data_IF_500667051190
#
_entry.id   IF_500667051190
#
_cell.length_a   1.000
_cell.length_b   1.000
_cell.length_c   1.000
_cell.angle_alpha   90.00
_cell.angle_beta   90.00
_cell.angle_gamma   90.00
#
_symmetry.space_group_name_H-M   'P 1'
#
loop_
_entity.id
_entity.type
_entity.pdbx_description
1 polymer ?
#
# COMPACT_ATOMS: atom_id res chain seq x y z
N UNK A 1 39.49 40.20 -67.62
CA UNK A 1 38.22 40.33 -66.75
C UNK A 1 38.23 40.26 -65.17
N UNK A 2 36.89 41.68 -64.41
CA UNK A 2 38.02 42.60 -63.66
C UNK A 2 38.02 42.40 -62.50
N UNK A 3 38.85 42.55 -61.87
CA UNK A 3 39.34 42.65 -60.46
C UNK A 3 39.02 44.04 -59.69
N UNK A 4 39.38 44.28 -58.58
CA UNK A 4 38.83 44.80 -57.26
C UNK A 4 39.23 46.28 -57.09
N UNK A 5 38.37 47.28 -56.04
CA UNK A 5 39.12 47.60 -54.74
C UNK A 5 37.60 47.67 -53.94
N UNK A 6 37.94 48.78 -52.50
CA UNK A 6 38.78 48.31 -51.77
C UNK A 6 37.88 48.53 -50.32
N UNK A 7 38.13 48.00 -49.11
CA UNK A 7 38.25 48.33 -47.70
C UNK A 7 37.81 49.74 -47.01
N UNK A 8 36.96 49.82 -45.71
CA UNK A 8 37.75 50.34 -44.58
C UNK A 8 37.11 49.43 -43.54
N UNK A 9 37.77 49.45 -42.30
CA UNK A 9 37.75 48.96 -41.16
C UNK A 9 38.25 49.99 -39.99
N UNK A 10 37.76 50.09 -39.18
CA UNK A 10 38.10 50.78 -37.63
C UNK A 10 37.16 50.22 -36.94
N UNK A 11 37.59 50.36 -35.84
CA UNK A 11 38.18 49.50 -34.80
C UNK A 11 37.39 48.91 -33.50
N UNK A 12 37.46 48.58 -32.22
CA UNK A 12 36.91 47.55 -31.23
C UNK A 12 36.73 48.12 -30.15
N UNK A 13 35.62 47.75 -29.42
CA UNK A 13 35.51 47.40 -27.80
C UNK A 13 34.71 48.55 -26.95
N UNK A 14 33.92 48.08 -25.76
CA UNK A 14 34.46 47.11 -25.07
C UNK A 14 33.09 45.90 -24.70
N UNK A 15 33.07 45.15 -24.25
CA UNK A 15 32.29 44.35 -22.99
C UNK A 15 31.81 45.06 -22.02
N UNK A 16 30.01 44.67 -21.23
CA UNK A 16 30.12 44.12 -19.98
C UNK A 16 28.50 43.94 -19.71
N UNK A 17 28.58 43.18 -18.94
CA UNK A 17 27.55 42.74 -18.45
C UNK A 17 25.81 42.71 -18.72
N UNK A 18 25.23 41.61 -18.23
CA UNK A 18 24.00 41.52 -17.38
C UNK A 18 22.37 42.06 -17.89
N UNK A 19 22.07 40.91 -17.87
CA UNK A 19 20.31 40.84 -18.00
C UNK A 19 19.88 40.87 -17.00
N UNK A 20 19.28 41.51 -16.03
CA UNK A 20 17.85 41.35 -15.28
C UNK A 20 16.47 41.67 -15.66
N UNK A 21 15.67 41.56 -14.49
CA UNK A 21 14.20 41.16 -15.49
C UNK A 21 13.31 41.98 -15.82
N UNK A 22 12.64 41.67 -16.91
CA UNK A 22 10.73 42.30 -16.63
C UNK A 22 9.96 41.54 -16.16
N UNK A 23 8.85 42.62 -15.31
CA UNK A 23 8.02 42.58 -14.31
C UNK A 23 7.08 41.94 -14.93
N UNK A 24 5.97 40.98 -13.98
CA UNK A 24 4.90 40.44 -14.13
C UNK A 24 3.59 41.73 -14.16
N UNK A 25 2.53 41.66 -14.89
CA UNK A 25 1.41 42.30 -15.01
C UNK A 25 0.18 42.71 -13.90
N UNK A 26 -0.32 43.63 -14.29
CA UNK A 26 -1.55 43.86 -13.27
C UNK A 26 -2.57 43.34 -12.79
N UNK A 27 -2.81 42.18 -12.60
CA UNK A 27 -4.49 41.80 -12.27
C UNK A 27 -4.57 40.63 -10.63
N UNK A 28 -4.37 41.39 -9.86
CA UNK A 28 -4.33 40.87 -8.58
C UNK A 28 -4.87 41.92 -8.03
N UNK A 29 -6.28 42.18 -7.47
CA UNK A 29 -7.40 42.53 -6.38
C UNK A 29 -8.91 42.68 -6.82
N UNK A 30 -9.53 40.92 -6.83
CA UNK A 30 -10.64 41.04 -5.58
C UNK A 30 -10.91 39.31 -6.02
N UNK A 31 -11.11 38.66 -4.64
CA UNK A 31 -12.09 37.85 -4.40
C UNK A 31 -11.14 37.24 -2.89
N UNK A 32 -11.76 37.92 -1.90
CA UNK A 32 -11.51 37.39 -0.36
C UNK A 32 -13.28 36.41 -0.42
N UNK A 33 -12.81 35.28 -0.49
CA UNK A 33 -13.56 34.07 -0.62
C UNK A 33 -12.43 33.33 0.85
N UNK A 34 -13.29 33.62 1.87
CA UNK A 34 -12.90 32.88 3.48
C UNK A 34 -12.83 30.66 3.05
N UNK A 35 -11.86 30.26 2.10
CA UNK A 35 -11.63 28.78 2.68
C UNK A 35 -10.95 28.85 3.68
N UNK A 36 -12.32 27.92 4.39
CA UNK A 36 -11.82 27.32 5.64
C UNK A 36 -11.42 25.85 5.05
N UNK A 37 -10.25 26.16 5.07
CA UNK A 37 -9.80 24.67 4.83
C UNK A 37 -9.68 23.64 6.07
N UNK A 38 -10.50 22.48 5.89
CA UNK A 38 -10.86 21.36 6.83
C UNK A 38 -9.38 21.12 7.27
N UNK A 39 -9.69 21.18 8.73
CA UNK A 39 -8.53 21.33 9.70
C UNK A 39 -8.12 19.83 9.32
N UNK A 40 -7.21 19.70 8.36
CA UNK A 40 -6.51 18.46 8.18
C UNK A 40 -5.44 18.35 9.38
N UNK A 41 -5.52 17.35 10.30
CA UNK A 41 -4.27 16.87 11.03
C UNK A 41 -3.16 16.76 10.68
N UNK A 42 -2.50 17.77 10.78
CA UNK A 42 -0.85 17.89 10.43
C UNK A 42 0.04 16.85 11.20
N UNK A 43 -0.20 15.77 10.71
CA UNK A 43 0.79 14.84 11.45
C UNK A 43 2.29 15.14 11.22
N UNK A 44 3.11 15.42 12.35
CA UNK A 44 4.43 15.92 12.23
C UNK A 44 4.78 14.29 12.42
N UNK A 45 5.29 13.89 11.19
CA UNK A 45 5.86 12.51 11.30
C UNK A 45 7.85 12.21 11.29
N UNK A 46 8.26 13.29 11.75
CA UNK A 46 9.90 13.44 11.56
C UNK A 46 10.27 13.86 13.03
N UNK A 47 9.61 14.77 13.94
CA UNK A 47 10.05 14.65 14.90
C UNK A 47 9.64 14.16 16.20
N UNK A 48 10.21 13.21 16.59
CA UNK A 48 9.83 12.81 17.76
C UNK A 48 10.42 13.89 18.52
N UNK A 49 9.37 14.75 19.82
CA UNK A 49 9.99 15.38 20.58
C UNK A 49 10.62 15.71 21.42
N UNK A 50 12.02 16.27 21.48
CA UNK A 50 12.85 16.16 22.60
C UNK A 50 12.46 16.85 24.06
N UNK A 51 11.43 17.13 23.79
CA UNK A 51 11.03 17.73 25.17
C UNK A 51 9.56 17.11 25.63
N UNK A 52 9.17 16.65 26.98
CA UNK A 52 8.21 15.44 27.40
C UNK A 52 6.68 16.35 27.93
N UNK A 53 6.53 17.40 27.18
CA UNK A 53 5.28 18.14 27.21
C UNK A 53 4.19 18.00 26.15
N UNK A 54 4.75 17.74 24.85
CA UNK A 54 3.97 17.61 23.96
C UNK A 54 2.85 16.66 24.27
N UNK A 55 2.07 16.75 23.72
CA UNK A 55 1.09 15.66 23.54
C UNK A 55 1.49 14.20 22.59
N UNK A 56 1.29 13.39 23.06
CA UNK A 56 1.96 12.00 22.00
C UNK A 56 0.79 11.84 20.69
N UNK A 57 1.56 12.40 19.65
CA UNK A 57 0.77 12.58 18.35
C UNK A 57 0.00 11.13 18.62
N UNK A 58 -1.68 10.96 17.70
CA UNK A 58 -1.88 9.15 17.52
C UNK A 58 -0.70 8.51 16.39
N UNK A 59 0.24 9.11 15.80
CA UNK A 59 1.09 8.43 15.32
C UNK A 59 1.59 7.59 16.07
N UNK A 60 2.60 7.57 17.00
CA UNK A 60 3.04 7.32 18.05
C UNK A 60 2.14 6.35 18.95
N UNK A 61 1.03 6.69 19.24
CA UNK A 61 0.34 5.47 19.52
C UNK A 61 0.06 4.13 18.38
N UNK A 62 0.28 4.10 17.38
CA UNK A 62 0.66 3.75 16.01
C UNK A 62 1.78 2.82 16.23
N UNK A 63 2.95 3.58 16.44
CA UNK A 63 4.46 2.99 16.26
C UNK A 63 4.49 1.73 17.28
N UNK A 64 3.54 2.09 18.29
CA UNK A 64 3.88 1.52 19.48
C UNK A 64 3.46 0.37 19.31
N UNK A 65 1.98 0.24 18.95
CA UNK A 65 1.32 -1.34 18.74
C UNK A 65 1.93 -1.72 17.67
N UNK A 66 2.34 -1.31 16.31
CA UNK A 66 3.62 -1.79 15.54
C UNK A 66 4.65 -2.47 16.13
N UNK A 67 4.98 -1.65 16.58
CA UNK A 67 6.40 -2.16 17.83
C UNK A 67 6.50 -3.49 18.97
N UNK A 68 4.89 -3.42 19.21
CA UNK A 68 4.82 -4.41 20.41
C UNK A 68 4.37 -5.68 19.91
N UNK A 69 3.97 -5.56 18.29
CA UNK A 69 3.90 -6.84 17.15
C UNK A 69 5.08 -7.43 16.62
N UNK A 70 6.29 -6.74 16.96
CA UNK A 70 7.85 -7.27 16.66
C UNK A 70 8.50 -8.57 16.54
N UNK A 71 8.58 -9.03 15.74
CA UNK A 71 9.38 -10.26 15.90
C UNK A 71 10.50 -10.00 17.27
N UNK A 72 10.56 -11.58 17.60
CA UNK A 72 11.61 -11.88 19.43
C UNK A 72 12.73 -11.34 18.86
N UNK A 73 13.50 -10.51 20.21
CA UNK A 73 13.39 -10.18 20.76
C UNK A 73 12.99 -8.94 21.08
N UNK A 74 12.56 -8.18 20.21
CA UNK A 74 11.63 -6.81 20.13
C UNK A 74 10.49 -6.68 20.50
N UNK A 75 9.79 -7.59 20.91
CA UNK A 75 8.31 -8.20 21.16
C UNK A 75 7.95 -7.58 22.35
N UNK A 76 6.67 -7.07 22.55
CA UNK A 76 6.50 -7.17 23.98
C UNK A 76 6.18 -8.27 24.63
N UNK A 77 6.53 -8.36 25.84
CA UNK A 77 6.45 -9.73 26.82
C UNK A 77 5.24 -10.35 26.93
N UNK A 78 4.32 -10.80 26.37
CA UNK A 78 3.13 -11.05 26.87
C UNK A 78 2.61 -12.79 26.93
N UNK A 79 1.34 -13.32 27.66
CA UNK A 79 1.20 -14.88 28.17
C UNK A 79 -0.11 -14.76 27.36
N UNK A 80 -0.09 -16.19 27.08
CA UNK A 80 -1.82 -16.28 26.10
C UNK A 80 -2.95 -16.34 27.28
N UNK A 81 -4.03 -15.89 27.38
CA UNK A 81 -5.06 -16.06 28.29
C UNK A 81 -6.14 -15.92 27.32
N UNK A 82 -7.85 -16.31 28.42
CA UNK A 82 -8.60 -16.67 28.11
C UNK A 82 -9.73 -15.00 27.70
N UNK A 83 -10.28 -14.63 26.94
CA UNK A 83 -10.74 -13.18 27.70
C UNK A 83 -11.99 -13.50 26.50
N UNK A 84 -12.83 -13.06 27.00
CA UNK A 84 -14.68 -12.88 26.98
C UNK A 84 -14.94 -14.38 25.50
N UNK A 85 -14.53 -15.53 25.74
CA UNK A 85 -14.55 -16.55 25.12
C UNK A 85 -13.48 -16.55 24.22
N UNK A 86 -12.85 -15.88 23.89
CA UNK A 86 -11.48 -15.78 22.90
C UNK A 86 -10.35 -16.21 23.51
N UNK A 87 -9.48 -16.88 22.98
CA UNK A 87 -8.09 -16.56 23.20
C UNK A 87 -7.60 -15.41 22.63
N UNK A 88 -6.78 -14.67 23.65
CA UNK A 88 -6.05 -13.21 23.67
C UNK A 88 -4.79 -13.17 24.25
N UNK A 89 -3.84 -12.50 23.64
CA UNK A 89 -2.98 -12.32 24.60
C UNK A 89 -2.62 -10.79 25.78
N UNK A 90 -1.97 -11.10 26.49
CA UNK A 90 -2.27 -10.25 27.64
C UNK A 90 -0.53 -9.98 28.10
N UNK A 91 -0.85 -8.90 28.76
CA UNK A 91 0.38 -8.12 29.91
C UNK A 91 -0.07 -7.37 30.97
N UNK A 92 1.08 -7.22 31.35
CA UNK A 92 0.59 -6.99 33.19
C UNK A 92 0.80 -5.33 32.62
N UNK A 93 0.65 -4.60 33.55
CA UNK A 93 0.52 -2.96 33.61
C UNK A 93 2.42 -2.62 33.85
N UNK A 94 2.86 -3.05 34.53
CA UNK A 94 4.46 -3.64 34.72
C UNK A 94 5.54 -3.79 33.38
N UNK A 95 4.70 -5.03 32.91
CA UNK A 95 5.13 -5.34 31.44
C UNK A 95 5.28 -4.06 30.01
N UNK A 96 4.12 -3.64 30.59
CA UNK A 96 4.18 -2.55 29.35
C UNK A 96 4.85 -1.62 29.56
N UNK A 97 4.82 -0.72 30.53
CA UNK A 97 5.51 0.19 30.81
C UNK A 97 7.36 -0.15 31.22
N UNK A 98 7.47 -1.18 31.56
CA UNK A 98 9.19 -1.41 30.95
C UNK A 98 9.37 -1.74 29.52
N UNK A 99 8.57 -2.54 28.52
CA UNK A 99 8.85 -2.31 27.67
C UNK A 99 8.69 -0.71 26.73
N UNK A 100 8.08 -0.03 26.41
CA UNK A 100 7.80 0.96 26.67
C UNK A 100 9.02 2.21 26.42
N UNK A 101 9.85 1.72 27.88
CA UNK A 101 11.07 2.33 28.06
C UNK A 101 12.51 1.71 27.46
N UNK A 102 12.26 0.14 27.59
CA UNK A 102 13.30 -0.39 26.27
C UNK A 102 13.01 -0.16 25.11
N UNK A 103 12.21 0.22 24.91
CA UNK A 103 12.42 0.13 23.23
C UNK A 103 12.23 1.66 22.83
N UNK A 104 12.45 2.65 23.71
CA UNK A 104 12.80 4.40 23.61
C UNK A 104 11.24 4.76 22.86
N UNK A 105 10.11 4.19 23.56
CA UNK A 105 8.95 5.27 23.43
C UNK A 105 8.99 5.97 24.30
N UNK A 106 9.59 5.77 25.63
CA UNK A 106 9.29 6.59 26.75
C UNK A 106 10.84 7.00 27.03
N UNK A 107 10.76 8.04 27.93
CA UNK A 107 12.25 8.73 28.66
C UNK A 107 12.31 7.94 30.32
N UNK A 108 10.65 8.06 30.23
CA UNK A 108 10.47 8.10 32.20
C UNK A 108 9.56 7.00 32.60
N UNK A 109 9.40 6.59 33.39
CA UNK A 109 8.25 5.79 33.60
C UNK A 109 6.62 6.40 33.83
N UNK A 110 6.56 7.85 34.38
CA UNK A 110 5.58 8.49 34.03
C UNK A 110 5.40 8.80 32.58
N UNK A 111 6.09 9.01 32.17
CA UNK A 111 6.07 9.04 30.37
C UNK A 111 5.44 7.93 30.09
N UNK A 112 5.90 6.79 30.05
CA UNK A 112 5.58 5.80 29.62
C UNK A 112 4.29 5.05 30.24
N UNK A 113 3.86 5.23 31.39
CA UNK A 113 2.40 5.39 31.77
C UNK A 113 1.23 6.10 31.40
N UNK A 114 1.69 7.25 30.68
CA UNK A 114 1.20 8.47 30.17
C UNK A 114 0.57 7.51 28.42
N UNK A 115 1.83 6.97 28.34
CA UNK A 115 1.14 6.63 26.46
C UNK A 115 0.94 5.29 26.81
N UNK A 116 0.78 4.63 27.56
CA UNK A 116 0.04 3.73 28.16
C UNK A 116 -1.44 3.87 28.39
N UNK A 117 -1.91 4.99 28.96
CA UNK A 117 -3.18 5.49 28.77
C UNK A 117 -3.70 6.00 27.76
N UNK A 118 -2.84 6.38 26.79
CA UNK A 118 -3.38 6.63 25.55
C UNK A 118 -3.70 5.74 24.57
N UNK A 119 -2.66 4.67 24.50
CA UNK A 119 -3.15 3.26 24.21
C UNK A 119 -4.21 2.32 24.73
N UNK A 120 -4.54 2.51 25.73
CA UNK A 120 -5.98 1.92 26.38
C UNK A 120 -7.30 3.20 25.63
N UNK A 121 -6.98 4.32 25.72
CA UNK A 121 -7.98 5.43 25.02
C UNK A 121 -8.30 5.08 23.72
N UNK A 122 -7.12 4.64 23.16
CA UNK A 122 -7.20 4.89 21.59
C UNK A 122 -7.71 3.04 21.28
N UNK A 123 -7.85 2.27 22.18
CA UNK A 123 -8.65 1.00 22.30
C UNK A 123 -6.97 0.05 21.69
N UNK A 124 -6.31 0.27 21.97
CA UNK A 124 -5.03 -0.96 21.19
C UNK A 124 -4.67 -1.94 22.66
N UNK A 125 -4.99 -1.01 23.88
CA UNK A 125 -4.97 -2.11 25.01
C UNK A 125 -6.34 -1.96 25.69
N UNK A 126 -6.96 -3.44 26.43
CA UNK A 126 -8.13 -3.04 27.03
C UNK A 126 -7.57 -3.79 28.19
N UNK A 127 -7.89 -2.83 29.49
CA UNK A 127 -8.17 -3.69 30.85
C UNK A 127 -8.65 -4.55 31.10
N UNK A 128 -8.69 -5.62 31.97
CA UNK A 128 -9.26 -6.56 31.92
C UNK A 128 -9.87 -6.80 33.46
N UNK A 129 -9.97 -5.23 33.80
CA UNK A 129 -10.60 -5.17 35.33
C UNK A 129 -12.11 -4.15 34.76
N UNK A 130 -12.70 -3.39 35.71
CA UNK A 130 -13.80 -2.64 35.86
C UNK A 130 -12.92 -1.17 36.16
N UNK A 131 -12.78 -0.22 34.88
CA UNK A 131 -12.71 1.30 35.06
C UNK A 131 -13.55 2.06 35.24
N UNK A 132 -13.24 2.59 36.47
CA UNK A 132 -14.61 3.64 36.88
C UNK A 132 -14.37 5.15 36.37
N UNK A 133 -13.00 5.32 35.57
CA UNK A 133 -12.94 6.69 35.19
C UNK A 133 -11.43 6.83 34.41
N UNK A 134 -11.37 7.59 33.42
CA UNK A 134 -10.53 7.60 32.13
C UNK A 134 -9.21 7.46 32.92
N UNK A 135 -9.07 8.02 33.84
CA UNK A 135 -7.48 8.53 34.61
C UNK A 135 -6.85 6.85 35.51
N UNK A 136 -7.89 6.12 35.66
CA UNK A 136 -7.76 4.78 36.05
C UNK A 136 -7.74 4.10 35.14
N UNK A 137 -7.92 4.13 33.25
CA UNK A 137 -7.96 3.50 32.50
C UNK A 137 -6.55 2.44 32.66
N UNK A 138 -5.86 2.81 33.13
CA UNK A 138 -4.11 2.44 33.17
C UNK A 138 -3.56 2.36 34.64
N UNK A 139 -3.17 1.34 34.88
CA UNK A 139 -2.11 1.19 36.02
C UNK A 139 -0.53 0.20 35.64
N UNK A 140 0.51 0.73 35.72
CA UNK A 140 1.68 -0.03 35.91
C UNK A 140 2.05 -0.64 36.51
N UNK A 141 0.85 -1.39 37.55
CA UNK A 141 1.47 -2.56 38.83
C UNK A 141 1.44 -3.91 37.53
N UNK A 142 1.94 -4.98 38.69
CA UNK A 142 2.08 -6.24 37.90
C UNK A 142 0.56 -6.62 38.23
N UNK A 143 -0.19 -6.58 39.18
CA UNK A 143 -1.36 -6.83 39.18
C UNK A 143 -2.26 -6.70 38.28
N UNK A 144 -2.20 -5.58 37.72
CA UNK A 144 -2.95 -4.88 36.75
C UNK A 144 -2.66 -5.38 35.35
N UNK A 145 -3.75 -6.41 34.18
CA UNK A 145 -3.54 -7.11 33.04
C UNK A 145 -4.45 -6.70 31.84
N UNK A 146 -4.10 -6.34 30.46
CA UNK A 146 -4.78 -6.04 29.51
C UNK A 146 -4.34 -6.57 28.71
N UNK A 147 -5.31 -6.89 27.88
CA UNK A 147 -5.24 -7.15 26.55
C UNK A 147 -4.88 -6.36 25.41
N UNK A 148 -4.06 -7.08 24.31
CA UNK A 148 -3.46 -6.05 23.91
C UNK A 148 -4.70 -6.78 22.21
N UNK A 149 -5.30 -5.41 21.86
CA UNK A 149 -6.36 -5.90 21.11
C UNK A 149 -5.66 -6.20 19.41
N UNK A 150 -4.51 -5.64 19.44
CA UNK A 150 -3.48 -5.88 18.11
C UNK A 150 -2.82 -7.02 18.39
N UNK A 151 -2.92 -7.99 19.10
CA UNK A 151 -2.65 -9.22 18.79
C UNK A 151 -3.91 -10.43 18.75
N UNK A 152 -4.73 -10.01 19.55
CA UNK A 152 -6.12 -10.95 20.24
C UNK A 152 -6.88 -10.91 19.43
N UNK A 153 -7.26 -9.60 18.42
CA UNK A 153 -8.34 -9.73 17.80
C UNK A 153 -8.72 -9.50 16.65
N UNK A 154 -7.38 -9.91 15.68
CA UNK A 154 -7.24 -9.31 14.01
C UNK A 154 -8.17 -10.59 13.84
N UNK A 155 -8.44 -11.52 13.87
CA UNK A 155 -9.50 -12.55 12.83
C UNK A 155 -10.99 -12.54 12.42
N UNK A 156 -11.26 -11.30 13.42
CA UNK A 156 -13.30 -11.33 13.47
C UNK A 156 -13.55 -10.01 12.93
N UNK A 157 -12.64 -9.15 13.40
CA UNK A 157 -12.83 -7.63 13.48
C UNK A 157 -11.95 -6.90 12.23
N UNK A 158 -11.39 -7.25 11.50
CA UNK A 158 -10.21 -6.53 10.18
C UNK A 158 -8.55 -5.94 10.77
N UNK A 159 -8.19 -5.71 10.20
CA UNK A 159 -6.51 -5.54 10.63
C UNK A 159 -6.60 -3.98 10.93
N UNK A 160 -7.21 -3.41 10.60
CA UNK A 160 -7.38 -1.52 10.77
C UNK A 160 -8.05 -1.43 11.81
N UNK A 161 -8.77 -2.46 12.32
CA UNK A 161 -9.78 -1.71 13.55
C UNK A 161 -9.21 -2.42 14.84
N UNK A 162 -7.70 -1.93 15.03
CA UNK A 162 -7.26 -2.47 16.30
C UNK A 162 -7.03 -0.61 16.66
N UNK A 163 -7.36 0.21 16.35
CA UNK A 163 -7.54 1.71 16.90
C UNK A 163 -8.35 2.19 16.23
N UNK A 164 -8.85 2.65 17.47
CA UNK A 164 -10.28 4.02 17.06
C UNK A 164 -9.63 5.40 16.63
N UNK A 165 -9.41 5.66 15.44
CA UNK A 165 -9.20 6.71 15.16
C UNK A 165 -10.01 8.22 15.65
N UNK A 166 -8.80 9.09 15.90
CA UNK A 166 -9.77 10.15 17.68
C UNK A 166 -10.30 11.37 16.27
N UNK A 167 -9.92 11.44 14.94
CA UNK A 167 -10.23 12.29 14.53
C UNK A 167 -12.18 12.25 13.71
N UNK A 168 -12.22 13.49 13.00
CA UNK A 168 -13.31 13.27 12.24
C UNK A 168 -13.12 12.98 10.98
N UNK A 169 -14.03 11.55 10.52
CA UNK A 169 -13.64 10.88 9.27
C UNK A 169 -13.85 11.69 8.23
N UNK A 170 -12.98 11.44 6.77
CA UNK A 170 -13.11 11.68 5.69
C UNK A 170 -13.97 10.99 4.91
N UNK A 171 -14.35 11.85 3.80
CA UNK A 171 -14.70 10.75 2.22
C UNK A 171 -13.45 9.32 2.24
N UNK A 172 -14.05 8.41 1.81
CA UNK A 172 -13.55 7.22 1.82
C UNK A 172 -12.30 7.46 0.43
N UNK A 173 -13.13 8.37 -0.28
CA UNK A 173 -11.69 7.86 -1.54
C UNK A 173 -10.92 9.22 -1.45
N UNK A 174 -10.93 10.38 -0.43
CA UNK A 174 -9.82 11.00 -0.25
C UNK A 174 -8.87 10.27 0.85
N UNK A 175 -9.10 9.30 1.55
CA UNK A 175 -8.22 8.94 2.53
C UNK A 175 -7.82 7.04 1.77
N UNK A 176 -8.31 7.13 0.79
CA UNK A 176 -7.77 5.90 0.17
C UNK A 176 -6.92 6.89 -1.31
N UNK A 177 -7.27 7.60 -1.91
CA UNK A 177 -6.13 8.55 -2.24
C UNK A 177 -4.79 9.07 -1.54
N UNK A 178 -4.93 9.60 -0.34
CA UNK A 178 -3.91 9.56 0.61
C UNK A 178 -3.07 8.39 0.81
N UNK A 179 -3.97 7.17 1.29
CA UNK A 179 -3.03 6.02 1.64
C UNK A 179 -2.51 5.58 0.10
N UNK A 180 -2.93 5.55 -1.00
CA UNK A 180 -2.19 5.61 -2.18
C UNK A 180 -0.41 6.21 -2.29
N UNK A 181 -0.55 7.72 -1.70
CA UNK A 181 0.79 8.26 -1.73
C UNK A 181 1.65 7.67 -0.73
N UNK A 182 1.17 7.28 0.69
CA UNK A 182 1.53 6.81 1.74
C UNK A 182 2.24 5.05 0.82
N UNK A 183 1.38 4.43 0.57
CA UNK A 183 2.40 3.10 -0.32
C UNK A 183 2.98 3.26 -0.92
N UNK A 184 2.95 4.71 -1.67
CA UNK A 184 3.56 4.62 -3.24
C UNK A 184 5.03 5.06 -2.19
N UNK A 185 5.46 5.88 -1.37
CA UNK A 185 6.42 6.15 -0.21
C UNK A 185 7.23 4.39 0.57
N UNK A 186 5.87 3.78 1.21
CA UNK A 186 6.42 2.30 1.42
C UNK A 186 7.19 1.76 0.32
N UNK A 187 6.45 1.54 -0.38
CA UNK A 187 6.69 1.15 -1.99
C UNK A 187 8.51 1.09 -2.52
N UNK A 188 8.85 2.31 -2.24
CA UNK A 188 10.02 2.92 -2.50
C UNK A 188 10.95 2.49 -1.75
N UNK A 189 10.84 2.38 -0.52
CA UNK A 189 11.63 1.87 0.71
C UNK A 189 12.47 0.64 0.67
N UNK A 190 10.96 -0.65 0.24
CA UNK A 190 11.38 -1.77 0.44
C UNK A 190 10.99 -2.72 -0.40
N UNK A 191 10.83 -2.15 -2.05
CA UNK A 191 10.23 -2.81 -3.04
C UNK A 191 11.94 -2.87 -4.29
N UNK A 192 12.24 -3.87 -4.41
CA UNK A 192 13.47 -3.93 -5.78
C UNK A 192 12.95 -3.18 -6.71
N UNK A 193 13.87 -2.90 -7.62
CA UNK A 193 13.88 -2.18 -8.70
C UNK A 193 12.61 -2.87 -9.68
N UNK A 194 12.35 -4.29 -9.92
CA UNK A 194 11.89 -4.78 -10.87
C UNK A 194 10.23 -5.15 -9.90
N UNK A 195 10.35 -4.77 -8.54
CA UNK A 195 9.16 -5.01 -8.42
C UNK A 195 8.87 -6.80 -7.69
N UNK A 196 9.74 -7.29 -7.86
CA UNK A 196 9.47 -9.03 -6.96
C UNK A 196 9.41 -8.99 -6.00
N UNK A 197 10.87 -9.06 -5.24
CA UNK A 197 11.74 -8.95 -4.17
C UNK A 197 10.78 -7.42 -3.10
N UNK A 198 10.27 -8.03 -2.49
CA UNK A 198 9.25 -7.57 -0.72
C UNK A 198 10.37 -7.44 0.34
N UNK A 199 10.83 -6.19 0.72
CA UNK A 199 11.47 -6.26 2.07
C UNK A 199 10.72 -5.90 3.14
N UNK A 200 9.70 -7.07 3.74
CA UNK A 200 8.87 -6.92 4.76
C UNK A 200 9.43 -6.28 6.09
N UNK A 201 10.23 -6.39 6.35
CA UNK A 201 11.49 -6.01 7.42
C UNK A 201 11.29 -4.36 7.52
N UNK A 202 12.06 -3.90 6.21
CA UNK A 202 12.03 -2.47 6.18
C UNK A 202 11.10 -1.65 6.20
N UNK A 203 9.96 -2.37 5.68
CA UNK A 203 8.60 -1.62 5.79
C UNK A 203 8.44 -1.22 7.07
N UNK A 204 8.41 -1.91 8.19
CA UNK A 204 8.01 -1.73 9.87
C UNK A 204 8.71 -0.54 10.11
N UNK A 205 7.88 -0.17 10.44
CA UNK A 205 8.86 0.81 11.48
C UNK A 205 9.17 2.43 10.48
N UNK A 206 9.00 2.10 9.38
CA UNK A 206 9.00 3.32 8.39
C UNK A 206 7.60 4.09 8.50
N UNK A 207 8.60 5.59 8.44
CA UNK A 207 7.55 6.73 8.11
C UNK A 207 6.38 6.63 7.45
N UNK A 208 6.53 6.35 6.36
CA UNK A 208 5.34 5.71 5.18
C UNK A 208 4.45 4.73 5.69
N UNK A 209 4.84 3.53 6.19
CA UNK A 209 3.99 2.35 7.11
C UNK A 209 2.95 2.88 8.08
N UNK A 210 3.73 3.95 8.98
CA UNK A 210 3.14 4.52 10.01
C UNK A 210 1.96 5.21 9.67
N UNK A 211 2.00 6.20 8.78
CA UNK A 211 0.99 7.34 7.97
C UNK A 211 -0.03 6.35 7.18
N UNK A 212 0.42 5.05 6.56
CA UNK A 212 -0.47 4.30 6.31
C UNK A 212 -1.14 3.57 7.19
N UNK A 213 -1.41 3.15 8.69
CA UNK A 213 -2.15 2.78 9.82
C UNK A 213 -2.82 3.71 10.04
N UNK A 214 -2.21 4.62 10.56
CA UNK A 214 -3.23 5.89 10.54
C UNK A 214 -4.01 5.97 9.30
N UNK A 215 -3.97 5.79 8.23
CA UNK A 215 -4.62 6.19 7.51
C UNK A 215 -5.97 4.90 6.97
N UNK A 216 -5.43 4.05 7.15
CA UNK A 216 -6.07 2.37 7.47
C UNK A 216 -7.03 2.99 8.76
N UNK A 217 -6.71 3.34 10.35
CA UNK A 217 -7.61 3.47 11.24
C UNK A 217 -8.81 4.13 10.92
N UNK A 218 -8.64 5.29 10.01
CA UNK A 218 -9.92 6.44 9.55
C UNK A 218 -10.19 5.63 8.48
N UNK A 219 -10.05 4.80 7.56
CA UNK A 219 -10.59 4.33 7.02
C UNK A 219 -11.57 3.44 7.55
N UNK A 220 -11.53 2.98 8.17
CA UNK A 220 -12.55 2.09 9.39
C UNK A 220 -13.78 2.70 9.63
N UNK A 221 -13.63 4.07 9.89
CA UNK A 221 -15.12 5.17 10.00
C UNK A 221 -14.83 6.29 9.20
N UNK A 222 -14.18 5.72 7.64
CA UNK A 222 -14.38 6.56 6.35
C UNK A 222 -16.08 6.86 6.02
N UNK A 223 -16.80 8.00 5.41
CA UNK A 223 -17.81 7.81 4.40
C UNK A 223 -17.74 7.81 3.57
N UNK A 224 -18.52 6.63 2.81
CA UNK A 224 -18.73 5.61 1.42
C UNK A 224 -19.65 6.03 0.32
N UNK A 225 -19.82 7.40 1.03
CA UNK A 225 -20.97 8.10 -0.03
C UNK A 225 -20.44 8.39 -1.84
N UNK A 226 -19.16 9.13 -1.48
CA UNK A 226 -18.79 9.33 -2.67
C UNK A 226 -17.89 8.67 -3.54
N UNK A 227 -17.43 7.66 -3.11
CA UNK A 227 -17.10 6.41 -3.99
C UNK A 227 -17.53 5.94 -5.05
N UNK A 228 -18.95 6.06 -5.15
CA UNK A 228 -19.59 5.74 -6.22
C UNK A 228 -19.39 6.68 -7.72
N UNK A 229 -19.63 7.97 -7.09
CA UNK A 229 -19.63 8.98 -7.95
C UNK A 229 -18.24 9.64 -8.02
N UNK A 230 -16.76 9.35 -7.94
CA UNK A 230 -15.36 9.36 -8.04
C UNK A 230 -15.04 8.87 -9.17
N UNK A 231 -14.39 9.96 -9.84
CA UNK A 231 -13.01 9.15 -10.88
C UNK A 231 -12.75 7.99 -10.82
N UNK A 232 -13.03 7.20 -12.07
CA UNK A 232 -13.02 6.14 -12.39
C UNK A 232 -11.25 5.77 -12.24
N UNK A 233 -10.88 6.29 -12.77
CA UNK A 233 -9.38 5.98 -12.46
C UNK A 233 -8.84 6.38 -11.02
N UNK A 234 -9.04 7.21 -10.52
CA UNK A 234 -8.78 7.11 -9.10
C UNK A 234 -9.00 6.16 -8.21
N UNK A 235 -10.21 6.51 -8.37
CA UNK A 235 -10.91 4.86 -7.69
C UNK A 235 -10.46 2.99 -8.00
N UNK A 236 -10.06 3.26 -9.05
CA UNK A 236 -9.51 2.21 -9.72
C UNK A 236 -8.13 2.47 -8.75
N UNK A 237 -7.22 2.88 -8.95
CA UNK A 237 -5.80 3.10 -8.15
C UNK A 237 -5.77 2.75 -6.83
N UNK A 238 -6.82 3.52 -6.25
CA UNK A 238 -7.49 3.46 -5.20
C UNK A 238 -7.65 1.64 -4.48
N UNK A 239 -8.68 1.37 -5.17
CA UNK A 239 -8.88 -0.52 -5.15
C UNK A 239 -8.02 -1.03 -5.05
N UNK A 240 -7.38 -1.08 -6.15
CA UNK A 240 -5.92 -1.94 -6.54
C UNK A 240 -5.11 -1.85 -5.09
N UNK A 241 -4.59 -0.52 -4.98
CA UNK A 241 -3.55 -0.08 -4.02
C UNK A 241 -4.00 -0.93 -2.52
N UNK A 242 -5.31 -0.82 -2.10
CA UNK A 242 -5.53 -1.06 -0.97
C UNK A 242 -5.51 -2.72 -1.27
N UNK A 243 -5.95 -3.04 -2.48
CA UNK A 243 -5.11 -4.69 -2.57
C UNK A 243 -4.26 -5.30 -2.20
N UNK A 244 -3.47 -4.68 -2.61
CA UNK A 244 -1.78 -4.70 -2.03
C UNK A 244 -1.17 -4.59 -0.68
N UNK A 245 -1.79 -3.30 -0.65
CA UNK A 245 -2.18 -3.02 0.95
C UNK A 245 -2.32 -3.88 1.86
N UNK A 246 -3.84 -4.59 1.91
CA UNK A 246 -3.91 -5.73 2.41
C UNK A 246 -3.29 -7.15 2.82
N UNK A 247 -2.75 -7.19 1.52
CA UNK A 247 -2.41 -8.94 1.84
C UNK A 247 -1.05 -8.83 2.18
N UNK A 248 -0.27 -7.45 2.21
CA UNK A 248 1.14 -7.11 2.49
C UNK A 248 1.09 -6.78 3.99
N UNK A 249 0.10 -6.05 4.57
CA UNK A 249 0.03 -5.67 6.02
C UNK A 249 -0.52 -7.09 6.54
N UNK A 250 -1.13 -8.11 6.08
CA UNK A 250 -1.71 -9.40 6.88
C UNK A 250 -0.24 -10.37 6.42
N UNK A 251 0.72 -10.00 5.29
CA UNK A 251 1.73 -10.77 5.86
C UNK A 251 2.60 -10.38 7.08
N UNK A 252 2.78 -9.55 7.05
CA UNK A 252 3.30 -8.55 8.36
C UNK A 252 2.70 -9.02 9.92
N UNK A 253 1.75 -9.22 10.14
CA UNK A 253 0.58 -10.34 10.80
C UNK A 253 0.80 -11.19 11.38
N UNK A 254 0.19 -11.81 9.62
CA UNK A 254 0.29 -13.27 9.99
C UNK A 254 1.44 -14.08 9.60
N UNK A 255 2.19 -13.59 8.66
CA UNK A 255 3.70 -14.45 8.34
C UNK A 255 3.24 -14.61 6.86
N UNK A 256 4.15 -15.72 6.21
CA UNK A 256 3.61 -15.97 5.02
C UNK A 256 2.93 -17.56 4.98
N UNK A 257 1.78 -17.44 4.26
CA UNK A 257 1.23 -19.02 4.40
C UNK A 257 2.05 -20.24 3.33
N UNK A 258 2.50 -21.20 4.32
CA UNK A 258 3.73 -22.29 3.57
C UNK A 258 2.70 -22.96 2.86
N UNK A 259 1.64 -23.84 3.21
CA UNK A 259 0.55 -24.67 2.37
C UNK A 259 -0.64 -24.47 2.39
N UNK A 260 -1.72 -25.11 1.54
CA UNK A 260 -2.96 -24.73 0.89
C UNK A 260 -3.95 -24.23 1.74
N UNK A 261 -4.39 -25.02 2.75
CA UNK A 261 -4.99 -24.53 4.22
C UNK A 261 -4.91 -23.59 4.62
N UNK A 262 -3.24 -22.96 5.00
CA UNK A 262 -3.06 -22.13 5.73
C UNK A 262 -3.41 -20.73 4.61
N UNK A 263 -3.02 -21.12 3.05
CA UNK A 263 -3.32 -19.96 2.12
C UNK A 263 -4.68 -19.55 2.05
N UNK A 264 -5.55 -20.98 2.25
CA UNK A 264 -7.34 -20.68 2.51
C UNK A 264 -7.36 -20.02 3.49
N UNK A 265 -7.10 -20.21 4.44
CA UNK A 265 -7.20 -19.01 5.91
C UNK A 265 -6.44 -17.61 5.76
N UNK A 266 -5.48 -18.06 5.35
CA UNK A 266 -4.92 -16.28 5.26
C UNK A 266 -5.92 -15.51 4.03
N UNK A 267 -6.40 -15.49 3.05
CA UNK A 267 -6.84 -14.79 1.86
C UNK A 267 -8.09 -14.69 2.71
N UNK A 268 -8.65 -15.70 3.45
CA UNK A 268 -10.39 -15.36 3.92
C UNK A 268 -10.30 -14.64 5.06
N UNK A 269 -9.06 -14.87 6.07
CA UNK A 269 -9.08 -13.85 7.23
C UNK A 269 -8.24 -12.46 7.02
N UNK A 270 -7.31 -12.11 6.29
CA UNK A 270 -6.93 -11.02 5.71
C UNK A 270 -8.22 -10.29 5.37
N UNK A 271 -8.23 -9.14 6.41
CA UNK A 271 -9.47 -8.03 6.08
C UNK A 271 -9.35 -6.83 6.52
N UNK A 272 -9.76 -5.62 6.05
CA UNK A 272 -10.48 -4.27 6.35
C UNK A 272 -11.17 -4.20 6.56
N UNK A 273 -12.06 -3.09 7.40
CA UNK A 273 -13.24 -2.57 7.84
C UNK A 273 -13.12 -1.17 6.81
N UNK A 274 -13.94 -0.73 5.89
CA UNK A 274 -14.13 0.30 5.35
C UNK A 274 -15.96 0.94 5.36
N UNK A 275 -15.56 2.15 5.91
CA UNK A 275 -17.09 2.86 6.37
C UNK A 275 -17.82 2.01 7.36
N UNK A 276 -17.05 0.85 8.20
CA UNK A 276 -17.84 0.43 9.32
C UNK A 276 -18.07 -1.16 8.14
N UNK A 277 -18.05 -0.93 6.92
CA UNK A 277 -18.31 -2.75 6.53
C UNK A 277 -17.10 -3.57 6.17
N UNK A 278 -16.87 -4.46 7.01
CA UNK A 278 -16.10 -5.50 6.46
C UNK A 278 -15.85 -6.16 5.27
N UNK A 279 -14.45 -6.37 4.78
CA UNK A 279 -14.35 -7.08 3.78
C UNK A 279 -12.86 -7.61 3.55
N UNK A 280 -12.82 -9.12 2.83
CA UNK A 280 -11.80 -9.93 2.97
C UNK A 280 -10.86 -9.34 1.55
N UNK A 281 -9.73 -10.09 1.58
CA UNK A 281 -9.05 -10.11 0.68
C UNK A 281 -9.43 -10.87 -0.71
N UNK A 282 -10.42 -11.11 -0.37
CA UNK A 282 -11.20 -12.78 -1.35
C UNK A 282 -11.99 -11.58 -1.84
N UNK A 283 -12.98 -11.02 -0.58
CA UNK A 283 -14.23 -10.45 -1.19
C UNK A 283 -13.65 -9.68 -2.34
N UNK A 284 -12.68 -8.46 -1.63
CA UNK A 284 -12.20 -7.15 -2.44
C UNK A 284 -11.53 -7.49 -3.95
N UNK A 285 -11.19 -8.83 -3.70
CA UNK A 285 -10.63 -9.05 -5.65
C UNK A 285 -11.87 -9.59 -6.23
N UNK A 286 -12.69 -10.67 -5.97
CA UNK A 286 -13.62 -11.02 -6.37
C UNK A 286 -15.10 -10.28 -6.49
N UNK A 287 -15.44 -9.84 -5.53
CA UNK A 287 -16.62 -9.08 -5.57
C UNK A 287 -16.01 -7.66 -6.08
N UNK A 288 -15.16 -6.86 -5.01
CA UNK A 288 -15.18 -5.79 -5.81
C UNK A 288 -14.26 -5.57 -7.25
N UNK A 289 -12.88 -5.69 -7.34
CA UNK A 289 -12.72 -5.66 -8.23
C UNK A 289 -12.69 -6.21 -9.74
N UNK A 290 -13.21 -7.48 -9.11
CA UNK A 290 -13.79 -8.75 -10.49
C UNK A 290 -15.54 -8.37 -10.90
N UNK A 291 -15.95 -7.31 -9.97
CA UNK A 291 -17.30 -6.80 -10.38
C UNK A 291 -18.24 -8.14 -10.21
N UNK A 292 -18.05 -9.10 -8.59
CA UNK A 292 -19.13 -10.71 -8.48
C UNK A 292 -19.89 -9.69 -7.33
N UNK A 293 -20.15 -8.84 -7.04
CA UNK A 293 -21.03 -8.42 -5.54
C UNK A 293 -21.95 -8.65 -6.04
N UNK A 294 -22.96 -8.68 -5.22
CA UNK A 294 -24.62 -8.75 -5.69
C UNK A 294 -25.41 -7.11 -5.30
N UNK A 295 -26.14 -6.89 -5.99
CA UNK A 295 -26.42 -5.45 -5.99
C UNK A 295 -27.21 -4.85 -4.74
N UNK A 296 -27.48 -5.89 -3.96
CA UNK A 296 -27.98 -5.57 -2.44
C UNK A 296 -27.20 -5.50 -1.54
N UNK A 297 -25.50 -5.85 -2.18
CA UNK A 297 -24.68 -5.78 -0.99
C UNK A 297 -24.11 -4.29 -0.78
N UNK A 298 -23.90 -3.93 0.41
CA UNK A 298 -24.31 -2.62 1.30
C UNK A 298 -22.98 -1.58 0.95
N UNK A 299 -22.26 -2.73 0.18
CA UNK A 299 -20.79 -2.71 -0.65
C UNK A 299 -20.48 -2.26 -2.15
N UNK A 300 -21.70 -2.26 -2.37
CA UNK A 300 -22.00 -1.95 -4.12
C UNK A 300 -21.46 -0.95 -4.75
N UNK A 301 -21.45 0.27 -4.18
CA UNK A 301 -21.06 1.38 -4.53
C UNK A 301 -19.70 1.45 -4.51
N UNK A 302 -18.62 0.31 -4.06
CA UNK A 302 -17.45 0.39 -4.50
C UNK A 302 -17.12 0.07 -5.54
N UNK A 303 -17.91 -0.45 -6.54
CA UNK A 303 -17.52 -1.40 -7.96
C UNK A 303 -16.78 -0.56 -8.87
N UNK A 304 -15.61 -0.97 -9.17
CA UNK A 304 -15.09 -0.28 -10.60
C UNK A 304 -16.53 -0.28 -11.60
N UNK A 305 -16.20 0.68 -12.50
CA UNK A 305 -16.83 1.44 -13.53
C UNK A 305 -16.88 -0.23 -14.96
N UNK A 306 -15.85 -0.76 -14.81
CA UNK A 306 -15.60 -1.96 -15.68
C UNK A 306 -14.62 -3.11 -15.18
N UNK A 307 -14.56 -3.93 -15.60
CA UNK A 307 -13.97 -4.99 -15.09
C UNK A 307 -12.57 -4.80 -16.13
N UNK A 308 -11.58 -4.31 -15.46
CA UNK A 308 -10.30 -4.77 -16.15
C UNK A 308 -9.12 -5.94 -15.77
N UNK A 309 -9.38 -7.08 -17.08
CA UNK A 309 -8.32 -7.85 -16.97
C UNK A 309 -6.86 -7.61 -16.20
N UNK A 310 -6.43 -6.50 -16.69
CA UNK A 310 -5.02 -6.22 -16.48
C UNK A 310 -4.65 -5.81 -15.01
N UNK A 311 -5.71 -6.09 -13.92
CA UNK A 311 -5.39 -6.10 -12.44
C UNK A 311 -4.88 -7.39 -12.28
N UNK A 312 -4.71 -8.19 -12.92
CA UNK A 312 -4.00 -10.00 -12.66
C UNK A 312 -2.62 -9.37 -12.61
N UNK A 313 -2.16 -8.33 -13.37
CA UNK A 313 -0.63 -8.26 -13.76
C UNK A 313 -0.18 -7.13 -12.77
N UNK A 314 -0.77 -6.60 -11.51
CA UNK A 314 -0.93 -5.59 -10.59
C UNK A 314 -0.97 -5.87 -8.96
N UNK A 315 -1.79 -6.83 -9.37
CA UNK A 315 -2.62 -7.53 -7.84
C UNK A 315 -1.46 -8.32 -7.12
N UNK A 316 -0.26 -7.71 -6.52
CA UNK A 316 0.11 -8.91 -5.75
C UNK A 316 -0.25 -9.88 -4.33
N UNK A 317 -0.32 -11.26 -5.00
CA UNK A 317 -0.47 -11.75 -3.76
C UNK A 317 0.49 -12.15 -2.75
N UNK A 318 1.92 -11.97 -2.83
CA UNK A 318 2.76 -12.06 -1.70
C UNK A 318 3.96 -13.29 -2.28
N UNK A 319 3.31 -14.05 -3.04
CA UNK A 319 4.30 -15.07 -3.86
C UNK A 319 4.72 -14.70 -5.04
N UNK A 320 6.07 -15.53 -5.21
CA UNK A 320 7.50 -15.68 -5.80
C UNK A 320 6.71 -15.57 -7.70
N UNK A 321 5.72 -16.12 -7.92
CA UNK A 321 5.01 -16.23 -9.09
C UNK A 321 4.38 -15.01 -9.47
N UNK A 322 3.69 -14.19 -8.47
CA UNK A 322 2.82 -12.94 -8.68
C UNK A 322 3.49 -12.06 -9.03
N UNK A 323 2.61 -11.48 -9.71
CA UNK A 323 3.17 -9.70 -10.89
C UNK A 323 3.97 -8.94 -9.76
N UNK A 324 4.78 -7.92 -10.27
CA UNK A 324 5.52 -7.08 -9.64
C UNK A 324 4.43 -6.41 -8.73
N UNK A 325 4.98 -5.82 -7.69
CA UNK A 325 3.88 -5.17 -6.55
C UNK A 325 4.08 -3.74 -7.49
N UNK A 326 2.98 -3.24 -7.67
CA UNK A 326 3.40 -1.70 -8.37
C UNK A 326 2.22 -1.16 -7.50
N UNK A 327 2.51 0.07 -6.81
CA UNK A 327 2.30 1.44 -6.40
C UNK A 327 1.61 2.32 -7.14
N UNK A 328 0.14 2.26 -7.89
CA UNK A 328 -0.74 3.01 -9.24
C UNK A 328 -0.95 4.17 -8.42
N UNK A 329 -0.15 5.51 -9.37
CA UNK A 329 -0.54 6.37 -9.41
C UNK A 329 -1.91 7.22 -10.24
N UNK A 330 -3.28 7.93 -9.00
CA UNK A 330 -4.21 7.82 -9.83
C UNK A 330 -4.03 8.31 -10.83
N UNK A 331 -3.32 9.33 -11.22
CA UNK A 331 -3.15 10.34 -12.62
C UNK A 331 -2.81 9.81 -13.41
N UNK A 332 -1.88 8.54 -13.01
CA UNK A 332 -1.44 8.15 -14.82
C UNK A 332 -1.84 6.33 -14.41
N UNK A 333 -3.36 6.09 -14.29
CA UNK A 333 -4.01 4.50 -13.61
C UNK A 333 -3.52 3.53 -14.97
N UNK A 334 -4.03 4.57 -16.23
CA UNK A 334 -4.15 3.84 -17.35
C UNK A 334 -2.76 3.79 -18.49
N UNK A 335 -1.92 4.57 -18.23
CA UNK A 335 -0.15 4.50 -18.51
C UNK A 335 0.11 3.57 -17.86
N UNK A 336 0.25 3.25 -16.29
CA UNK A 336 0.79 2.37 -15.53
C UNK A 336 0.35 1.09 -15.91
N UNK A 337 -0.89 0.63 -15.98
CA UNK A 337 -1.78 -0.95 -16.28
C UNK A 337 -1.23 -1.12 -17.42
N UNK A 338 -1.32 -0.01 -18.83
CA UNK A 338 -0.37 -0.35 -20.11
C UNK A 338 0.75 -0.87 -19.52
N UNK A 339 1.61 -0.16 -19.25
CA UNK A 339 3.27 -0.60 -18.83
C UNK A 339 3.60 -2.00 -18.06
N UNK A 340 2.19 -2.24 -16.92
CA UNK A 340 1.99 -3.17 -16.04
C UNK A 340 2.12 -4.58 -17.27
N UNK A 341 1.50 -4.53 -18.43
CA UNK A 341 0.35 -5.25 -19.12
C UNK A 341 1.78 -5.73 -19.95
N UNK A 342 2.56 -4.68 -20.53
CA UNK A 342 3.57 -5.18 -21.57
C UNK A 342 4.59 -5.53 -20.81
N UNK A 343 5.31 -5.03 -19.90
CA UNK A 343 6.47 -6.03 -18.76
C UNK A 343 5.58 -7.48 -18.29
N UNK A 344 4.70 -7.70 -18.11
CA UNK A 344 4.07 -8.50 -17.57
C UNK A 344 3.92 -10.12 -19.02
N UNK A 345 3.73 -9.21 -20.10
CA UNK A 345 3.46 -10.14 -21.27
C UNK A 345 5.34 -10.68 -21.46
N UNK A 346 5.65 -9.26 -21.80
CA UNK A 346 7.23 -9.64 -22.02
C UNK A 346 7.79 -10.86 -21.02
N UNK A 347 7.86 -10.94 -20.05
CA UNK A 347 8.33 -11.60 -19.25
C UNK A 347 7.64 -13.20 -18.86
N UNK A 348 6.23 -13.14 -19.00
CA UNK A 348 5.71 -14.17 -18.74
C UNK A 348 4.82 -15.10 -20.14
N UNK A 349 4.87 -14.39 -20.68
CA UNK A 349 4.87 -15.02 -22.16
C UNK A 349 5.61 -15.26 -22.78
N UNK A 350 6.40 -16.85 -22.77
CA UNK A 350 7.48 -16.93 -23.53
C UNK A 350 7.02 -18.05 -24.72
N UNK A 351 7.11 -17.51 -26.00
CA UNK A 351 7.10 -18.27 -27.43
C UNK A 351 8.02 -19.23 -27.81
N UNK A 352 8.20 -20.26 -28.38
CA UNK A 352 9.08 -21.19 -28.94
C UNK A 352 8.13 -21.84 -30.44
N UNK A 353 8.52 -20.52 -31.56
CA UNK A 353 8.14 -21.02 -33.13
C UNK A 353 8.11 -22.18 -33.39
N UNK A 354 9.83 -22.46 -32.83
CA UNK A 354 10.07 -23.86 -33.69
C UNK A 354 9.29 -25.13 -33.42
N UNK A 355 9.16 -25.67 -32.17
CA UNK A 355 7.86 -26.48 -31.26
C UNK A 355 6.61 -26.21 -30.98
N UNK A 356 6.02 -24.77 -32.05
CA UNK A 356 4.83 -24.14 -31.91
C UNK A 356 4.13 -24.20 -30.71
N UNK A 357 4.59 -23.78 -29.75
CA UNK A 357 4.56 -23.99 -27.82
C UNK A 357 4.59 -22.23 -27.59
N UNK A 358 3.43 -21.97 -26.63
CA UNK A 358 3.55 -21.00 -25.86
C UNK A 358 3.48 -21.31 -24.61
N UNK A 359 4.36 -20.62 -23.57
CA UNK A 359 4.38 -20.68 -22.25
C UNK A 359 3.34 -19.55 -20.95
N UNK A 360 2.22 -19.85 -20.84
CA UNK A 360 1.73 -18.56 -20.73
C UNK A 360 1.91 -18.86 -18.61
N UNK A 361 1.94 -17.61 -18.02
CA UNK A 361 1.66 -17.19 -16.39
C UNK A 361 0.29 -17.94 -16.53
N UNK A 362 0.33 -18.82 -14.79
CA UNK A 362 -0.78 -19.76 -14.56
C UNK A 362 -2.06 -18.59 -14.51
N UNK A 363 -1.72 -17.76 -14.12
CA UNK A 363 -2.85 -16.51 -13.94
C UNK A 363 -3.90 -16.64 -15.05
N UNK A 364 -3.36 -16.44 -16.60
CA UNK A 364 -3.92 -16.79 -17.37
C UNK A 364 -5.19 -18.21 -17.56
N UNK A 365 -4.61 -18.99 -16.92
CA UNK A 365 -5.43 -20.54 -16.78
C UNK A 365 -6.38 -20.23 -15.46
N UNK A 366 -6.17 -19.66 -14.34
CA UNK A 366 -7.14 -19.39 -13.29
C UNK A 366 -7.93 -18.06 -13.66
N UNK A 367 -7.63 -17.15 -14.38
CA UNK A 367 -8.18 -15.61 -14.39
C UNK A 367 -9.10 -16.11 -16.05
N UNK A 368 -9.12 -17.01 -16.38
CA UNK A 368 -9.51 -17.09 -17.97
C UNK A 368 -10.62 -16.49 -18.56
N UNK A 369 -11.92 -16.35 -17.61
CA UNK A 369 -12.87 -15.49 -18.17
C UNK A 369 -12.97 -14.41 -17.99
N UNK A 370 -11.69 -13.78 -17.43
CA UNK A 370 -11.18 -12.49 -17.06
C UNK A 370 -11.02 -11.74 -18.13
N UNK A 371 -9.42 -12.64 -18.77
CA UNK A 371 -9.20 -12.26 -20.45
C UNK A 371 -10.44 -12.42 -21.09
N UNK A 372 -11.14 -13.53 -21.50
CA UNK A 372 -11.67 -13.84 -22.49
C UNK A 372 -13.42 -14.54 -22.05
N UNK A 373 -14.24 -13.27 -21.51
CA UNK A 373 -15.74 -13.54 -21.24
C UNK A 373 -16.23 -14.71 -22.09
N UNK A 374 -16.52 -16.03 -21.45
CA UNK A 374 -17.48 -16.85 -21.84
C UNK A 374 -16.32 -17.62 -23.11
N UNK A 375 -15.29 -17.55 -23.59
CA UNK A 375 -14.44 -18.84 -24.32
C UNK A 375 -13.33 -19.01 -23.45
N UNK A 376 -13.58 -20.78 -23.54
CA UNK A 376 -12.33 -21.39 -23.13
C UNK A 376 -11.23 -21.23 -24.11
N UNK A 377 -11.54 -20.95 -25.59
CA UNK A 377 -10.55 -21.01 -26.54
C UNK A 377 -9.56 -20.74 -26.52
N UNK A 378 -8.11 -21.53 -26.68
CA UNK A 378 -6.59 -20.75 -26.44
C UNK A 378 -6.35 -19.89 -27.40
N UNK A 379 -6.82 -20.05 -28.69
CA UNK A 379 -7.08 -18.73 -29.86
C UNK A 379 -7.68 -17.62 -29.42
N UNK A 380 -8.44 -17.46 -28.34
CA UNK A 380 -9.16 -16.50 -28.28
C UNK A 380 -8.09 -15.62 -27.27
N UNK A 381 -7.71 -16.24 -26.09
CA UNK A 381 -6.71 -15.96 -25.41
C UNK A 381 -5.42 -15.47 -26.09
N UNK A 382 -5.19 -16.22 -27.08
CA UNK A 382 -3.48 -15.85 -27.60
C UNK A 382 -3.93 -14.22 -28.52
N UNK A 383 -4.80 -14.06 -29.15
CA UNK A 383 -5.64 -12.98 -29.46
C UNK A 383 -5.55 -11.74 -28.72
N UNK A 384 -5.43 -12.35 -27.87
CA UNK A 384 -6.45 -11.24 -26.50
C UNK A 384 -4.71 -10.52 -26.01
N UNK A 385 -3.64 -11.45 -25.99
CA UNK A 385 -2.50 -11.13 -25.83
C UNK A 385 -1.65 -10.70 -26.69
N UNK A 386 -1.86 -11.00 -27.21
CA UNK A 386 -1.05 -10.33 -28.95
C UNK A 386 -1.48 -9.03 -29.24
N UNK A 387 -2.84 -8.53 -28.85
CA UNK A 387 -3.54 -7.44 -28.94
C UNK A 387 -2.80 -6.31 -28.13
N UNK A 388 -1.82 -6.52 -27.01
CA UNK A 388 -1.77 -6.06 -25.53
C UNK A 388 0.06 -6.56 -25.53
N UNK A 389 0.57 -7.55 -26.33
CA UNK A 389 2.02 -7.59 -26.14
C UNK A 389 2.76 -6.38 -27.28
N UNK A 390 4.34 -6.60 -27.33
CA UNK A 390 5.07 -6.06 -27.87
C UNK A 390 5.03 -6.30 -29.17
N UNK A 391 5.09 -5.22 -29.79
CA UNK A 391 5.37 -5.74 -31.81
C UNK A 391 5.60 -7.06 -31.87
N UNK A 392 6.89 -7.41 -31.42
CA UNK A 392 7.55 -8.58 -31.72
C UNK A 392 6.81 -9.44 -31.50
N UNK A 393 6.54 -9.80 -30.39
CA UNK A 393 5.77 -11.16 -29.75
C UNK A 393 4.32 -10.81 -30.55
N UNK A 394 3.73 -9.74 -30.51
CA UNK A 394 2.53 -9.51 -31.82
C UNK A 394 2.37 -10.47 -33.19
N UNK A 395 3.60 -10.56 -33.80
CA UNK A 395 3.72 -10.96 -35.01
C UNK A 395 3.99 -12.58 -34.63
N UNK A 396 4.94 -12.64 -33.36
CA UNK A 396 4.83 -14.47 -33.66
C UNK A 396 4.11 -14.99 -33.07
N UNK A 397 3.20 -13.87 -32.05
CA UNK A 397 2.04 -14.83 -31.95
C UNK A 397 1.04 -15.12 -32.48
N UNK A 398 0.58 -14.20 -33.89
CA UNK A 398 -0.11 -13.94 -34.90
C UNK A 398 0.75 -14.75 -35.78
N UNK A 399 1.53 -15.65 -36.04
CA UNK A 399 2.44 -16.79 -36.62
C UNK A 399 2.06 -17.97 -36.17
N UNK A 400 1.99 -17.77 -34.93
CA UNK A 400 1.29 -19.58 -33.95
C UNK A 400 -0.24 -19.41 -34.19
N UNK A 401 -1.03 -18.64 -34.46
CA UNK A 401 -2.37 -18.55 -34.73
C UNK A 401 -2.82 -19.57 -36.33
N UNK A 402 -1.42 -19.18 -37.05
CA UNK A 402 -2.22 -19.87 -38.36
C UNK A 402 -2.11 -21.24 -38.55
N UNK A 403 -1.75 -22.24 -37.82
CA UNK A 403 -1.55 -23.46 -38.02
C UNK A 403 -1.59 -24.00 -35.96
N UNK A 404 -1.77 -25.33 -36.16
CA UNK A 404 -2.00 -25.61 -34.73
C UNK A 404 -0.64 -25.42 -34.06
N UNK A 405 -0.48 -25.02 -32.44
CA UNK A 405 0.25 -24.68 -31.27
C UNK A 405 0.26 -25.47 -30.29
N UNK A 406 0.26 -25.17 -29.18
CA UNK A 406 0.47 -25.97 -27.67
C UNK A 406 0.35 -24.69 -27.01
N UNK A 407 -0.64 -24.32 -25.98
CA UNK A 407 -0.74 -23.70 -25.16
C UNK A 407 -0.04 -24.81 -23.67
N UNK A 408 0.87 -24.10 -23.10
CA UNK A 408 1.44 -24.37 -21.38
C UNK A 408 1.13 -23.68 -20.66
N UNK A 409 1.14 -23.86 -19.15
CA UNK A 409 1.16 -22.56 -18.20
C UNK A 409 2.56 -23.50 -17.09
N UNK A 410 2.66 -22.07 -16.82
CA UNK A 410 4.19 -22.17 -16.29
C UNK A 410 3.81 -22.92 -14.56
N UNK A 411 4.30 -23.48 -13.88
CA UNK A 411 4.36 -23.61 -12.64
C UNK A 411 4.15 -22.50 -11.84
N UNK A 412 3.26 -22.86 -11.25
CA UNK A 412 3.01 -21.27 -9.97
C UNK A 412 4.33 -21.36 -8.84
N UNK A 413 5.05 -20.58 -8.67
CA UNK A 413 5.85 -20.73 -7.20
C UNK A 413 5.32 -19.86 -6.30
N UNK A 414 5.11 -20.27 -5.55
CA UNK A 414 3.90 -20.37 -4.14
C UNK A 414 4.88 -19.34 -3.05
N UNK A 415 6.41 -19.54 -2.97
CA UNK A 415 7.18 -19.41 -2.21
C UNK A 415 6.88 -17.70 -1.38
N UNK A 416 7.81 -17.82 -0.38
CA UNK A 416 7.72 -16.29 -0.28
C UNK A 416 8.22 -15.12 -0.84
N UNK A 417 7.88 -14.11 -1.60
CA UNK A 417 8.71 -13.00 -2.40
C UNK A 417 9.32 -11.89 -1.32
N UNK A 418 9.13 -12.04 -0.07
CA UNK A 418 10.70 -11.79 0.83
C UNK A 418 11.45 -12.39 1.48
N UNK A 419 11.72 -14.02 0.94
CA UNK A 419 12.89 -14.38 1.12
C UNK A 419 14.16 -14.33 0.60
N UNK A 420 14.89 -13.75 1.25
CA UNK A 420 16.12 -13.22 0.87
C UNK A 420 17.02 -14.68 0.49
N UNK A 421 16.85 -15.57 0.38
CA UNK A 421 17.44 -16.81 -0.23
C UNK A 421 16.90 -16.95 -1.95
N UNK A 422 16.00 -16.24 -2.29
CA UNK A 422 15.54 -15.82 -3.92
C UNK A 422 16.36 -14.63 -4.40
N UNK A 423 16.91 -13.66 -3.61
CA UNK A 423 17.91 -12.15 -3.97
C UNK A 423 17.70 -11.94 -5.68
N UNK A 424 17.53 -11.89 -6.35
CA UNK A 424 17.95 -10.53 -7.52
C UNK A 424 18.96 -9.78 -6.57
N UNK A 425 20.07 -9.37 -7.39
CA UNK A 425 21.15 -8.37 -7.15
C UNK A 425 20.73 -6.87 -6.33
N UNK A 426 20.29 -7.25 -4.89
CA UNK A 426 19.70 -5.72 -4.44
C UNK A 426 20.97 -4.83 -4.61
N UNK A 427 21.58 -4.31 -5.47
CA UNK A 427 22.30 -2.90 -5.44
C UNK A 427 21.75 -1.79 -4.89
N UNK A 428 22.20 -1.61 -3.63
CA UNK A 428 21.97 -0.49 -2.49
C UNK A 428 22.27 0.87 -3.63
N UNK A 429 20.97 1.80 -3.94
CA UNK A 429 20.98 2.79 -4.23
C UNK A 429 21.51 3.77 -3.55
N UNK A 430 22.64 4.01 -3.30
CA UNK A 430 23.39 5.04 -3.17
C UNK A 430 22.99 5.90 -3.85
N UNK A 431 22.55 7.05 -3.84
CA UNK A 431 22.56 8.53 -4.49
C UNK A 431 21.56 8.23 -5.88
N UNK A 432 20.63 8.62 -5.79
CA UNK A 432 19.87 9.36 -6.76
C UNK A 432 19.42 10.58 -6.40
N UNK A 433 19.97 12.11 -5.93
CA UNK A 433 19.59 13.23 -6.71
C UNK A 433 18.42 13.73 -6.27
N UNK A 434 18.28 14.58 -4.77
CA UNK A 434 17.47 15.43 -4.75
C UNK A 434 17.71 16.81 -5.17
N UNK A 435 17.68 16.60 -6.65
CA UNK A 435 17.31 17.80 -7.55
C UNK A 435 15.87 18.40 -8.47
N UNK A 436 14.95 17.89 -7.76
CA UNK A 436 13.91 18.39 -8.32
C UNK A 436 12.84 19.18 -7.07
N UNK A 437 13.33 19.47 -5.51
CA UNK A 437 12.79 20.20 -4.91
C UNK A 437 13.52 21.96 -4.84
N UNK A 438 14.36 22.31 -5.65
CA UNK A 438 14.56 23.82 -5.86
C UNK A 438 14.15 24.34 -7.45
N UNK A 439 13.25 24.80 -7.09
CA UNK A 439 13.24 26.35 -8.07
C UNK A 439 11.86 26.53 -7.52
N UNK A 440 11.62 28.11 -7.45
CA UNK A 440 10.07 28.63 -6.97
C UNK A 440 9.59 28.67 -5.43
#
# INVERSE_FOLDING_TARGET
MTPPPPRRSLAPRPDNHLCDPLQPSPWDSSLSSSCHEPESLHFSFNSRPEDMTVETSFVDVVDALDGMMAPVPARLPTSKTKWNGVKAYSSTGFQIVTWLLNAGFASSRSAAAELARQLVRAGGLIPTFRVESANQAFNGSQLSNYVHRGLSCHIDRGLNSTLIYPGKPRHTIDVLTDLNKSFARVFHVAVSTDGHFVDYAAIRGSAGWRETLVLLAELAISDDTEVASSDPDVRKAAFYNLYNVLIFHAKLVFGHPMDLVKRGKFFNDASYVIAGKKITSVELEHQVLRLRINPNDPRAGWLLAEKDPRMHFILNCGAWSCPPLIALDANRTEEMLQEATERFLEKYCVIDLQNRKVTLSRLFKWFRNDFTPGSDSDADLIKWISQRASKTKMNELTELLVSDYKVKFAVYNWADNGDGSAKPDIRFMTIYDLSFAKTA
#
